data_IF_596550575731
#
_entry.id   IF_596550575731
#
_cell.length_a   1.000
_cell.length_b   1.000
_cell.length_c   1.000
_cell.angle_alpha   90.00
_cell.angle_beta   90.00
_cell.angle_gamma   90.00
#
_symmetry.space_group_name_H-M   'P 1'
#
loop_
_entity.id
_entity.type
_entity.pdbx_description
1 polymer ?
#
# COMPACT_ATOMS: atom_id res chain seq x y z
N UNK A 1 16.55 -12.29 0.92
CA UNK A 1 17.53 -12.03 1.23
C UNK A 1 18.04 -10.48 1.90
N UNK A 2 19.21 -10.53 2.52
CA UNK A 2 19.66 -9.01 3.18
C UNK A 2 19.74 -8.10 2.32
N UNK A 3 20.55 -8.84 1.01
CA UNK A 3 21.21 -8.26 -0.01
C UNK A 3 20.43 -7.59 -0.84
N UNK A 4 18.95 -8.06 -1.48
CA UNK A 4 17.80 -7.79 -2.05
C UNK A 4 17.32 -6.94 -1.41
N UNK A 5 17.02 -6.88 0.12
CA UNK A 5 16.22 -5.73 0.73
C UNK A 5 16.90 -4.49 0.80
N UNK A 6 18.52 -4.61 0.93
CA UNK A 6 18.92 -3.29 0.99
C UNK A 6 19.23 -2.33 -0.05
N UNK A 7 18.89 -3.23 -1.33
CA UNK A 7 18.70 -2.83 -2.75
C UNK A 7 17.64 -1.90 -3.12
N UNK A 8 16.69 -2.58 -2.81
CA UNK A 8 15.60 -2.30 -2.79
C UNK A 8 14.69 -1.37 -1.86
N UNK A 9 15.05 -0.84 -0.89
CA UNK A 9 15.29 0.30 0.06
C UNK A 9 16.12 0.94 -0.51
N UNK A 10 17.43 1.01 -0.79
CA UNK A 10 17.77 2.55 -1.62
C UNK A 10 17.44 2.70 -2.60
N UNK A 11 17.55 1.82 -3.34
CA UNK A 11 16.70 2.39 -4.84
C UNK A 11 15.33 2.85 -4.85
N UNK A 12 14.42 2.70 -4.06
CA UNK A 12 13.21 3.24 -3.37
C UNK A 12 13.58 4.37 -2.96
N UNK A 13 14.19 4.95 -1.87
CA UNK A 13 14.97 6.15 -1.36
C UNK A 13 15.51 7.34 -2.58
N UNK A 14 16.11 6.68 -3.39
CA UNK A 14 16.93 7.16 -4.40
C UNK A 14 15.48 7.57 -5.79
N UNK A 15 14.86 7.00 -5.68
CA UNK A 15 13.57 7.13 -6.94
C UNK A 15 12.58 8.57 -6.28
N UNK A 16 12.56 8.02 -4.65
CA UNK A 16 11.56 9.18 -3.97
C UNK A 16 12.68 10.15 -3.58
N UNK A 17 13.78 11.08 -3.32
CA UNK A 17 14.75 11.92 -3.51
C UNK A 17 14.05 12.45 -4.91
N UNK A 18 13.98 12.00 -5.87
CA UNK A 18 13.91 13.27 -7.28
C UNK A 18 12.19 13.73 -7.16
N UNK A 19 11.80 13.34 -6.21
CA UNK A 19 10.47 14.31 -6.02
C UNK A 19 9.91 15.28 -4.81
N UNK A 20 9.46 16.29 -5.30
CA UNK A 20 9.04 17.15 -4.03
C UNK A 20 7.87 15.97 -3.03
N UNK A 21 8.11 16.93 -2.03
CA UNK A 21 7.33 16.29 -0.98
C UNK A 21 5.89 15.83 -1.12
N UNK A 22 5.22 16.88 -1.92
CA UNK A 22 3.66 16.58 -1.77
C UNK A 22 3.80 15.64 -3.49
N UNK A 23 4.83 15.17 -3.61
CA UNK A 23 4.95 14.36 -5.09
C UNK A 23 5.56 12.63 -4.80
N UNK A 24 6.13 12.99 -3.62
CA UNK A 24 6.40 11.41 -2.93
C UNK A 24 5.16 10.35 -2.87
N UNK A 25 3.61 11.01 -2.56
CA UNK A 25 3.36 10.14 -1.87
C UNK A 25 2.22 9.57 -3.87
N UNK A 26 2.64 10.06 -4.69
CA UNK A 26 2.00 9.54 -5.71
C UNK A 26 3.41 8.59 -6.19
N UNK A 27 4.42 9.18 -6.09
CA UNK A 27 5.63 8.28 -6.56
C UNK A 27 5.02 6.62 -5.36
N UNK A 28 5.21 6.84 -4.35
CA UNK A 28 4.81 5.77 -3.77
C UNK A 28 3.66 4.61 -4.33
N UNK A 29 2.47 5.34 -4.48
CA UNK A 29 1.38 4.70 -5.83
C UNK A 29 2.13 4.33 -7.12
N UNK A 30 2.71 4.77 -7.70
CA UNK A 30 3.02 4.34 -8.81
C UNK A 30 4.25 3.44 -8.69
N UNK A 31 4.80 2.59 -7.73
CA UNK A 31 5.32 1.59 -7.86
C UNK A 31 4.38 0.42 -7.04
N UNK A 32 3.48 0.89 -6.68
CA UNK A 32 3.03 -0.04 -5.78
C UNK A 32 1.95 -0.60 -7.29
N UNK A 33 1.21 0.57 -8.00
CA UNK A 33 0.90 0.02 -9.27
C UNK A 33 1.53 -0.84 -9.91
N UNK A 34 2.58 -0.48 -10.47
CA UNK A 34 3.59 -1.24 -11.12
C UNK A 34 3.96 -2.53 -10.28
N UNK A 35 4.10 -2.64 -9.24
CA UNK A 35 4.26 -4.23 -8.66
C UNK A 35 3.20 -4.66 -8.81
N UNK A 36 1.72 -4.35 -8.76
CA UNK A 36 0.32 -5.44 -9.05
C UNK A 36 0.55 -5.69 -9.97
N UNK A 37 0.85 -4.81 -10.96
CA UNK A 37 0.75 -5.36 -12.35
C UNK A 37 1.50 -6.61 -12.58
N UNK A 38 2.84 -6.71 -12.21
CA UNK A 38 4.17 -7.74 -12.53
C UNK A 38 3.80 -8.76 -11.79
N UNK A 39 2.67 -8.71 -10.62
CA UNK A 39 2.17 -9.89 -10.22
C UNK A 39 1.32 -10.51 -11.00
N UNK A 40 0.49 -9.57 -11.83
CA UNK A 40 -0.48 -10.18 -12.51
C UNK A 40 -1.52 -10.03 -11.98
N UNK A 41 -1.99 -8.87 -11.03
CA UNK A 41 -2.88 -8.36 -10.98
C UNK A 41 -3.94 -7.44 -11.50
N UNK A 42 -5.74 -7.53 -12.28
CA UNK A 42 -5.91 -6.40 -12.78
C UNK A 42 -5.87 -5.50 -12.03
N UNK A 43 -5.89 -4.22 -12.03
CA UNK A 43 -5.96 -2.76 -11.42
C UNK A 43 -6.93 -1.79 -10.85
N UNK A 44 -7.73 -1.19 -10.51
CA UNK A 44 -8.49 -0.14 -10.77
C UNK A 44 -8.41 0.21 -9.51
N UNK A 45 -8.60 2.36 -9.98
CA UNK A 45 -8.46 2.99 -8.68
C UNK A 45 -10.11 2.47 -7.85
N UNK A 46 -10.53 2.31 -6.69
CA UNK A 46 -11.46 1.98 -6.33
C UNK A 46 -12.42 2.70 -5.29
N UNK A 47 -13.45 3.13 -6.19
CA UNK A 47 -14.90 3.80 -5.50
C UNK A 47 -16.04 2.95 -5.24
N UNK A 48 -16.22 2.55 -3.63
CA UNK A 48 -17.40 1.28 -3.68
C UNK A 48 -18.18 2.69 -2.72
N UNK A 49 -19.18 2.89 -3.31
CA UNK A 49 -20.13 3.31 -2.42
C UNK A 49 -19.84 4.69 -2.46
N UNK A 50 -19.50 5.04 -1.10
CA UNK A 50 -18.70 6.52 -0.93
C UNK A 50 -17.30 6.65 -0.11
N UNK A 51 -16.92 5.20 -0.72
CA UNK A 51 -15.25 5.07 -0.08
C UNK A 51 -14.62 5.00 -1.32
N UNK A 52 -13.52 5.73 -1.39
CA UNK A 52 -12.83 5.77 -2.30
C UNK A 52 -11.34 4.79 -1.47
N UNK A 53 -10.54 4.01 -2.26
CA UNK A 53 -9.01 3.32 -2.12
C UNK A 53 -8.34 3.77 -3.04
N UNK A 54 -6.98 4.12 -2.96
CA UNK A 54 -6.20 3.78 -3.76
C UNK A 54 -6.22 2.80 -4.93
N UNK A 55 -6.20 1.20 -4.70
CA UNK A 55 -6.54 0.91 -5.52
C UNK A 55 -7.14 -1.12 -5.26
N UNK A 56 -7.76 -1.37 -6.26
CA UNK A 56 -8.75 -2.43 -5.57
C UNK A 56 -7.90 -3.30 -7.29
N UNK A 57 -7.12 -4.70 -6.40
CA UNK A 57 -6.29 -5.88 -6.98
C UNK A 57 -7.09 -6.88 -7.29
N UNK A 58 -7.18 -7.74 -8.26
CA UNK A 58 -8.00 -8.74 -8.53
C UNK A 58 -7.78 -9.81 -9.25
N UNK A 59 -7.44 -10.85 -9.19
CA UNK A 59 -6.96 -11.93 -10.12
C UNK A 59 -8.46 -13.12 -10.08
N UNK A 60 -8.23 -13.98 -10.74
CA UNK A 60 -9.31 -14.72 -11.24
C UNK A 60 -10.17 -15.36 -9.43
N UNK A 61 -9.26 -15.55 -8.60
CA UNK A 61 -8.95 -15.82 -7.40
C UNK A 61 -9.18 -15.39 -6.13
N UNK A 62 -8.52 -14.14 -6.37
CA UNK A 62 -8.31 -13.07 -5.12
C UNK A 62 -8.60 -11.72 -5.42
N UNK A 63 -9.06 -10.84 -4.42
CA UNK A 63 -9.51 -9.56 -4.28
C UNK A 63 -8.88 -8.74 -3.33
N UNK A 64 -8.39 -7.51 -3.61
CA UNK A 64 -7.48 -7.39 -2.23
C UNK A 64 -7.82 -5.20 -2.18
N UNK A 65 -8.18 -4.97 -1.71
CA UNK A 65 -8.27 -3.10 -1.28
C UNK A 65 -6.71 -2.85 -0.87
N UNK A 66 -6.49 -2.03 -0.99
CA UNK A 66 -5.21 -1.20 -0.87
C UNK A 66 -5.22 0.28 -1.03
N UNK A 67 -4.98 0.80 0.26
CA UNK A 67 -4.30 1.75 0.39
C UNK A 67 -2.47 2.02 0.61
N UNK A 68 -2.31 3.13 0.03
CA UNK A 68 -0.85 3.40 -0.28
C UNK A 68 -0.21 5.04 0.84
N UNK A 69 0.15 4.89 2.07
CA UNK A 69 0.48 6.09 2.53
C UNK A 69 2.42 6.41 2.84
N UNK A 70 2.50 7.48 3.01
CA UNK A 70 4.05 7.70 3.55
C UNK A 70 4.45 6.48 4.96
N UNK A 71 3.14 7.19 5.85
CA UNK A 71 3.26 6.71 7.42
C UNK A 71 2.00 6.72 8.37
N UNK A 72 1.93 5.64 8.80
CA UNK A 72 0.84 5.60 9.51
C UNK A 72 0.97 6.16 11.06
N UNK A 73 2.38 7.00 11.52
CA UNK A 73 2.93 7.31 12.77
C UNK A 73 1.28 7.87 13.14
N UNK A 74 0.92 8.68 12.46
CA UNK A 74 -0.04 10.27 12.83
C UNK A 74 -1.59 9.29 13.44
N UNK A 75 -2.63 9.81 13.91
CA UNK A 75 -3.54 8.88 14.70
C UNK A 75 -4.30 9.59 13.54
N UNK A 76 -4.24 11.32 12.98
CA UNK A 76 -5.41 11.61 11.96
C UNK A 76 -4.93 11.17 10.68
N UNK A 77 -3.99 10.70 10.05
CA UNK A 77 -3.38 9.86 9.06
C UNK A 77 -3.57 8.46 9.16
N UNK A 78 -3.46 8.32 10.29
CA UNK A 78 -4.31 6.66 10.60
C UNK A 78 -5.59 6.78 10.04
N UNK A 79 -6.25 7.32 11.31
CA UNK A 79 -7.98 7.32 10.55
C UNK A 79 -8.38 7.69 9.36
N UNK A 80 -7.39 8.75 8.80
CA UNK A 80 -8.00 8.84 7.68
C UNK A 80 -7.90 7.78 6.43
N UNK A 81 -6.43 6.88 6.55
CA UNK A 81 -6.14 5.87 5.44
C UNK A 81 -7.27 4.98 5.87
N UNK A 82 -7.41 4.28 7.51
CA UNK A 82 -8.29 3.40 7.56
C UNK A 82 -9.72 3.34 7.29
N UNK A 83 -10.18 4.82 7.28
CA UNK A 83 -11.79 5.06 7.17
C UNK A 83 -12.46 4.41 5.83
N UNK A 84 -11.70 4.54 4.69
CA UNK A 84 -12.03 3.72 3.41
C UNK A 84 -12.49 2.16 3.84
N UNK A 85 -11.66 1.71 3.97
CA UNK A 85 -11.69 0.31 4.28
C UNK A 85 -12.43 -0.18 5.15
N UNK A 86 -12.25 -0.04 6.81
CA UNK A 86 -13.68 -0.20 7.23
C UNK A 86 -14.78 0.06 7.09
N UNK A 87 -15.42 0.89 5.98
CA UNK A 87 -16.75 1.21 5.24
C UNK A 87 -17.20 0.06 4.43
N UNK A 88 -15.92 -1.07 3.96
CA UNK A 88 -16.23 -1.74 2.91
C UNK A 88 -16.62 -3.07 3.83
N UNK A 89 -17.88 -3.74 3.84
CA UNK A 89 -18.28 -4.78 4.26
C UNK A 89 -18.53 -6.06 3.67
N UNK A 90 -16.89 -6.32 3.35
CA UNK A 90 -16.99 -7.37 2.71
C UNK A 90 -15.64 -8.73 3.19
N UNK A 91 -15.40 -9.42 2.96
CA UNK A 91 -14.18 -10.41 3.31
C UNK A 91 -13.00 -10.51 2.98
N UNK A 92 -12.60 -9.60 1.70
CA UNK A 92 -11.73 -9.73 0.82
C UNK A 92 -10.99 -8.80 1.82
N UNK A 93 -9.48 -9.38 1.96
CA UNK A 93 -8.05 -8.43 2.29
C UNK A 93 -8.17 -6.96 1.99
N UNK A 94 -7.95 -6.51 3.13
CA UNK A 94 -7.02 -5.07 3.06
C UNK A 94 -6.42 -4.82 3.40
N UNK A 95 -5.46 -4.27 2.86
CA UNK A 95 -4.32 -4.04 3.71
C UNK A 95 -3.86 -1.96 3.43
N UNK A 96 -3.46 -1.83 4.04
CA UNK A 96 -2.41 -0.49 4.14
C UNK A 96 -0.78 -0.35 4.28
N UNK A 97 0.02 -0.05 3.07
CA UNK A 97 0.98 -0.06 2.11
C UNK A 97 1.63 1.09 3.00
N UNK A 98 2.67 1.22 3.76
CA UNK A 98 3.50 2.70 4.18
C UNK A 98 5.07 1.93 4.31
N UNK A 99 5.68 3.66 4.35
CA UNK A 99 7.04 3.24 4.67
C UNK A 99 7.49 2.99 5.74
N UNK A 100 6.69 2.80 6.47
CA UNK A 100 7.09 3.00 7.86
C UNK A 100 8.30 1.56 8.40
N UNK A 101 9.24 1.64 8.79
CA UNK A 101 9.89 0.72 9.38
C UNK A 101 8.93 0.00 10.90
N UNK A 102 8.98 -1.38 11.18
CA UNK A 102 8.63 -2.16 12.08
C UNK A 102 7.72 -3.16 12.05
N UNK A 103 7.06 -4.13 12.67
CA UNK A 103 6.53 -4.83 12.89
C UNK A 103 5.44 -5.00 11.85
N UNK A 104 4.42 -5.28 11.71
CA UNK A 104 2.93 -5.88 10.96
C UNK A 104 1.75 -5.22 11.89
N UNK A 105 1.13 -4.43 12.04
CA UNK A 105 -0.23 -3.90 12.50
C UNK A 105 -1.35 -4.54 11.83
N UNK A 106 -2.35 -4.39 12.60
CA UNK A 106 -3.63 -5.26 12.31
C UNK A 106 -4.56 -4.11 13.19
N UNK A 107 -5.37 -3.27 12.33
CA UNK A 107 -6.60 -2.07 13.01
C UNK A 107 -7.70 -3.24 12.41
N UNK A 108 -8.76 -3.64 13.45
CA UNK A 108 -9.70 -4.25 12.76
C UNK A 108 -10.21 -5.48 11.72
N UNK A 109 -9.15 -5.99 11.33
CA UNK A 109 -8.84 -6.94 10.27
C UNK A 109 -7.99 -6.58 9.18
N UNK A 110 -7.52 -4.95 9.03
CA UNK A 110 -7.17 -4.19 8.21
C UNK A 110 -5.63 -4.31 8.22
N UNK A 111 -4.88 -4.82 7.52
CA UNK A 111 -3.34 -4.63 7.61
C UNK A 111 -2.70 -3.96 7.32
N UNK A 112 -1.61 -3.50 8.36
CA UNK A 112 -0.75 -2.55 8.18
C UNK A 112 0.82 -3.31 7.73
N UNK A 113 1.25 -2.82 6.46
CA UNK A 113 2.68 -3.88 5.92
C UNK A 113 3.33 -2.86 5.47
N UNK A 114 4.76 -3.07 5.86
CA UNK A 114 5.91 -2.17 5.14
C UNK A 114 5.82 -2.46 4.02
N UNK A 115 5.83 -1.36 3.10
CA UNK A 115 6.04 -1.15 1.33
C UNK A 115 7.38 -2.08 1.24
N UNK A 116 8.45 -1.71 1.77
CA UNK A 116 9.84 -2.43 1.13
C UNK A 116 9.53 -4.21 1.22
N UNK A 117 9.01 -4.48 2.51
CA UNK A 117 8.78 -5.74 3.04
C UNK A 117 7.96 -6.43 1.94
N UNK A 118 6.70 -5.90 1.71
CA UNK A 118 5.89 -6.17 0.34
C UNK A 118 6.59 -6.39 -0.88
N UNK A 119 7.08 -5.53 -1.11
CA UNK A 119 7.87 -5.57 -2.57
C UNK A 119 8.59 -6.82 -2.89
N UNK A 120 9.47 -7.24 -1.58
CA UNK A 120 10.24 -8.50 -1.63
C UNK A 120 9.70 -9.75 -1.44
N UNK A 121 7.81 -9.82 -0.94
CA UNK A 121 7.54 -10.76 -1.36
C UNK A 121 7.07 -11.19 -2.35
N UNK A 122 6.57 -12.37 -2.17
CA UNK A 122 5.70 -12.86 -3.62
C UNK A 122 4.68 -12.07 -4.01
#
# INVERSE_FOLDING_TARGET
TLGKYYIVDIGLRNYLLGFRNRDSGHAIENVVYFELLRRGYDVSIGKIGNAEVDFIATTADEKKYIQVTESMMSEDVRKRELAPLQSIRDNYEKIVLSLEPGLDASYDGIKSVNLIDWLLGD
#
